data_IF_301091502633
#
_entry.id   IF_301091502633
#
_cell.length_a   1.000
_cell.length_b   1.000
_cell.length_c   1.000
_cell.angle_alpha   90.00
_cell.angle_beta   90.00
_cell.angle_gamma   90.00
#
_symmetry.space_group_name_H-M   'P 1'
#
loop_
_entity.id
_entity.type
_entity.pdbx_description
1 polymer ?
#
# COMPACT_ATOMS: atom_id res chain seq x y z
N UNK A 1 -4.79 16.38 -11.62
CA UNK A 1 -5.43 15.33 -10.47
C UNK A 1 -5.19 14.84 -9.50
N UNK A 2 -4.23 14.64 -9.56
CA UNK A 2 -3.74 13.99 -7.70
C UNK A 2 -3.52 14.95 -6.59
N UNK A 3 -2.96 16.17 -7.20
CA UNK A 3 -3.03 17.54 -5.81
C UNK A 3 -4.16 18.23 -5.92
N UNK A 4 -4.97 17.75 -7.07
CA UNK A 4 -6.04 18.63 -7.19
C UNK A 4 -7.04 17.91 -5.77
N UNK A 5 -6.80 16.13 -6.23
CA UNK A 5 -7.56 15.93 -4.97
C UNK A 5 -6.97 15.51 -4.16
N UNK A 6 -5.67 15.88 -3.83
CA UNK A 6 -5.35 16.00 -2.29
C UNK A 6 -5.93 17.30 -1.50
N UNK A 7 -5.89 18.44 -2.12
CA UNK A 7 -6.43 19.79 -2.01
C UNK A 7 -7.96 19.40 -1.32
N UNK A 8 -8.91 18.60 -2.12
CA UNK A 8 -10.04 18.47 -1.97
C UNK A 8 -10.38 17.67 -0.78
N UNK A 9 -9.34 16.58 -0.32
CA UNK A 9 -9.14 15.92 0.74
C UNK A 9 -8.91 16.13 2.36
N UNK A 10 -7.70 17.17 2.10
CA UNK A 10 -7.43 18.64 2.97
C UNK A 10 -8.93 19.14 3.50
N UNK A 11 -9.39 19.89 2.52
CA UNK A 11 -10.64 20.68 3.14
C UNK A 11 -11.97 19.72 3.38
N UNK A 12 -12.01 18.75 3.03
CA UNK A 12 -13.28 17.72 3.52
C UNK A 12 -12.59 17.01 5.25
N UNK A 13 -11.33 16.77 5.48
CA UNK A 13 -10.73 16.49 6.73
C UNK A 13 -10.61 17.76 7.40
N UNK A 14 -10.47 18.92 7.13
CA UNK A 14 -10.77 20.49 8.12
C UNK A 14 -12.25 20.70 8.27
N UNK A 15 -13.35 20.19 7.43
CA UNK A 15 -15.02 20.17 7.65
C UNK A 15 -15.33 19.45 8.70
N UNK A 16 -15.01 17.87 8.37
CA UNK A 16 -15.86 17.51 8.94
C UNK A 16 -14.74 16.63 10.31
N UNK A 17 -13.66 16.09 9.71
CA UNK A 17 -12.75 16.19 11.03
C UNK A 17 -12.11 17.08 11.92
N UNK A 18 -12.51 18.15 11.77
CA UNK A 18 -12.48 19.92 12.63
C UNK A 18 -10.44 19.67 12.67
N UNK A 19 -10.05 18.79 12.08
CA UNK A 19 -8.49 19.15 12.29
C UNK A 19 -7.77 18.95 11.05
N UNK A 20 -6.78 19.94 10.63
CA UNK A 20 -6.18 19.92 9.76
C UNK A 20 -4.98 18.04 9.55
N UNK A 21 -5.10 17.78 8.24
CA UNK A 21 -4.78 16.26 7.75
C UNK A 21 -3.77 16.33 8.49
N UNK A 22 -2.33 17.30 8.32
CA UNK A 22 -0.77 17.45 8.96
C UNK A 22 -0.91 17.25 10.22
N UNK A 23 -1.86 17.39 10.88
CA UNK A 23 -1.81 16.69 12.62
C UNK A 23 -2.07 15.96 12.55
N UNK A 24 -2.74 14.77 12.02
CA UNK A 24 -2.96 13.50 12.46
C UNK A 24 -2.13 12.05 11.77
N UNK A 25 -1.53 12.97 10.74
CA UNK A 25 -0.61 11.90 9.71
C UNK A 25 1.17 12.53 9.95
N UNK A 26 1.36 13.42 10.80
CA UNK A 26 2.31 13.80 11.25
C UNK A 26 3.51 12.78 10.86
N UNK A 27 3.11 11.42 11.28
CA UNK A 27 4.36 10.38 11.54
C UNK A 27 4.10 10.03 9.62
N UNK A 28 3.91 10.16 8.72
CA UNK A 28 4.01 10.36 7.53
C UNK A 28 4.98 11.43 6.88
N UNK A 29 4.96 12.83 7.64
CA UNK A 29 6.22 14.01 7.31
C UNK A 29 7.60 13.56 7.24
N UNK A 30 8.26 13.62 6.84
CA UNK A 30 9.79 13.73 6.91
C UNK A 30 10.59 14.73 7.96
N UNK A 31 11.50 14.04 8.62
CA UNK A 31 12.51 15.44 9.80
C UNK A 31 12.72 16.14 8.26
N UNK A 32 12.63 17.21 8.80
CA UNK A 32 13.19 18.58 8.03
C UNK A 32 11.79 19.43 7.28
N UNK A 33 10.37 18.21 6.85
CA UNK A 33 8.93 19.23 6.33
C UNK A 33 8.64 19.22 7.70
N UNK A 34 7.41 20.10 7.26
CA UNK A 34 6.42 20.70 8.31
C UNK A 34 5.31 20.62 7.80
N UNK A 35 4.89 20.70 6.05
CA UNK A 35 3.68 20.70 5.66
C UNK A 35 3.52 18.83 4.90
N UNK A 36 2.39 18.38 4.98
CA UNK A 36 2.25 17.10 4.77
C UNK A 36 2.11 17.37 3.02
N UNK A 37 2.65 16.53 2.17
CA UNK A 37 2.47 16.69 0.39
C UNK A 37 1.88 15.67 0.45
N UNK A 38 1.66 15.63 -1.16
CA UNK A 38 1.05 14.36 -2.18
C UNK A 38 1.60 13.06 -1.81
N UNK A 39 3.08 13.44 -1.98
CA UNK A 39 4.52 11.77 -1.98
C UNK A 39 4.35 11.52 -0.72
N UNK A 40 4.52 11.88 0.57
CA UNK A 40 4.06 11.81 1.70
C UNK A 40 3.17 10.33 2.15
N UNK A 41 2.10 10.49 1.28
CA UNK A 41 0.69 9.68 1.30
C UNK A 41 1.56 8.38 0.44
N UNK A 42 2.12 8.26 -0.16
CA UNK A 42 2.08 6.89 -0.48
C UNK A 42 3.52 6.33 0.74
N UNK A 43 4.05 6.39 1.34
CA UNK A 43 3.98 6.08 2.73
C UNK A 43 2.68 5.28 3.76
N UNK A 44 1.67 5.78 3.01
CA UNK A 44 0.39 5.32 4.25
C UNK A 44 0.20 4.05 3.89
N UNK A 45 0.57 2.88 4.39
CA UNK A 45 0.38 1.48 3.80
C UNK A 45 -1.24 0.94 4.40
N UNK A 46 -1.85 0.17 3.90
CA UNK A 46 -2.73 -0.55 5.16
C UNK A 46 -2.87 -1.88 4.17
N UNK A 47 -3.25 -2.88 5.61
CA UNK A 47 -3.49 -4.55 5.14
C UNK A 47 -3.20 -5.30 6.18
N UNK A 48 -3.49 -6.46 5.66
CA UNK A 48 -3.54 -7.83 6.25
C UNK A 48 -2.78 -8.74 6.77
N UNK A 49 -1.03 -8.63 6.03
CA UNK A 49 -0.67 -9.83 5.53
C UNK A 49 0.68 -9.26 6.64
N UNK A 50 0.58 -8.36 7.43
CA UNK A 50 2.09 -8.46 8.58
C UNK A 50 2.58 -9.78 8.95
N UNK A 51 1.53 -9.93 9.77
CA UNK A 51 1.34 -11.43 10.53
C UNK A 51 0.88 -12.76 9.39
N UNK A 52 1.76 -13.31 8.92
CA UNK A 52 1.16 -14.84 7.86
C UNK A 52 0.50 -16.02 8.49
N UNK A 53 0.48 -16.02 10.15
CA UNK A 53 0.34 -17.00 11.05
C UNK A 53 -1.29 -16.79 12.05
N UNK A 54 -1.76 -14.90 11.49
CA UNK A 54 -2.69 -14.83 12.54
C UNK A 54 -4.42 -14.83 11.82
N UNK A 55 -4.72 -15.31 12.77
CA UNK A 55 -6.56 -15.77 12.59
C UNK A 55 -7.25 -15.36 13.77
N UNK A 56 -8.17 -14.33 13.07
CA UNK A 56 -8.33 -13.64 11.44
C UNK A 56 -7.25 -12.54 11.44
N UNK A 57 -7.02 -12.45 9.89
CA UNK A 57 -6.18 -11.75 9.66
C UNK A 57 -6.64 -10.31 10.04
N UNK A 58 -6.06 -9.45 10.66
CA UNK A 58 -6.73 -8.04 10.81
C UNK A 58 -6.12 -7.39 9.96
N UNK A 59 -7.23 -6.49 9.34
CA UNK A 59 -6.76 -5.18 8.46
C UNK A 59 -6.21 -4.06 9.39
N UNK A 60 -5.20 -3.45 9.01
CA UNK A 60 -4.46 -2.62 9.85
C UNK A 60 -3.47 -1.68 9.24
N UNK A 61 -2.81 -0.36 9.68
CA UNK A 61 -2.04 0.20 9.31
C UNK A 61 -0.53 -0.24 9.23
N UNK A 62 0.23 -0.29 8.11
CA UNK A 62 1.46 -0.49 8.41
C UNK A 62 2.65 0.35 8.58
N UNK A 63 3.15 0.35 9.72
CA UNK A 63 3.81 1.69 10.44
C UNK A 63 5.50 1.42 10.03
N UNK A 64 5.73 -0.30 9.84
CA UNK A 64 7.35 -0.46 9.64
C UNK A 64 7.59 -0.73 8.10
N UNK A 65 8.39 0.00 7.34
CA UNK A 65 8.26 -0.61 5.98
C UNK A 65 9.73 -1.26 5.79
N UNK A 66 10.43 -1.31 6.49
CA UNK A 66 10.99 -2.41 6.22
C UNK A 66 10.99 -4.12 6.91
N UNK A 67 9.98 -3.98 7.60
CA UNK A 67 9.34 -5.25 8.18
C UNK A 67 8.28 -5.26 6.57
N UNK A 68 7.28 -4.57 6.01
CA UNK A 68 6.65 -4.88 5.34
C UNK A 68 7.75 -5.19 3.97
N UNK A 69 9.14 -4.81 3.53
CA UNK A 69 9.47 -5.29 2.41
C UNK A 69 10.04 -6.87 2.52
N UNK A 70 10.76 -7.57 4.13
CA UNK A 70 10.89 -8.45 4.24
C UNK A 70 9.53 -9.41 4.15
N UNK A 71 8.72 -9.00 4.69
CA UNK A 71 7.16 -9.72 4.75
C UNK A 71 6.96 -10.27 3.19
N UNK A 72 6.96 -9.26 2.30
CA UNK A 72 6.55 -9.32 0.67
C UNK A 72 7.37 -10.08 0.11
N UNK A 73 8.65 -10.18 0.53
CA UNK A 73 9.99 -11.20 0.24
C UNK A 73 10.13 -12.34 0.57
N UNK A 74 9.48 -12.71 1.47
CA UNK A 74 8.41 -14.27 2.77
C UNK A 74 7.68 -14.45 1.75
N UNK A 75 6.59 -13.78 1.57
CA UNK A 75 5.73 -14.03 0.70
C UNK A 75 6.13 -14.51 -1.05
N UNK A 76 6.69 -13.83 -1.62
CA UNK A 76 7.24 -14.20 -2.91
C UNK A 76 8.24 -15.76 -2.83
N UNK A 77 8.75 -15.55 -1.58
CA UNK A 77 9.69 -17.33 -1.50
C UNK A 77 9.09 -18.04 -1.39
N UNK A 78 7.88 -18.11 -0.76
CA UNK A 78 6.79 -19.30 -0.50
C UNK A 78 5.88 -19.24 -1.68
N UNK A 79 5.72 -18.42 -2.41
CA UNK A 79 5.09 -18.72 -3.41
C UNK A 79 6.02 -19.57 -4.62
N UNK A 80 7.06 -19.18 -4.91
CA UNK A 80 7.68 -19.27 -5.41
C UNK A 80 8.68 -20.91 -5.11
N UNK A 81 8.33 -21.45 -4.06
CA UNK A 81 8.82 -22.62 -3.24
C UNK A 81 7.56 -23.59 -3.43
N UNK A 82 6.34 -23.39 -4.11
CA UNK A 82 5.10 -23.81 -4.23
C UNK A 82 4.82 -23.94 -5.51
N UNK A 83 4.72 -23.07 -6.37
CA UNK A 83 4.55 -23.47 -7.76
C UNK A 83 5.91 -23.52 -8.72
N UNK A 84 5.36 -24.09 -9.88
CA UNK A 84 6.53 -24.61 -11.10
C UNK A 84 6.79 -23.54 -11.55
N UNK A 85 5.91 -22.66 -12.12
CA UNK A 85 6.50 -21.38 -12.56
C UNK A 85 7.06 -20.31 -11.55
N UNK A 86 8.14 -20.00 -11.63
CA UNK A 86 8.92 -19.20 -10.45
C UNK A 86 8.51 -17.79 -10.93
N UNK A 87 8.54 -16.80 -9.98
CA UNK A 87 8.44 -15.18 -9.99
C UNK A 87 9.80 -14.53 -9.63
N UNK A 88 10.52 -14.09 -10.63
CA UNK A 88 11.97 -13.33 -10.47
C UNK A 88 11.34 -11.19 -9.88
N UNK A 89 10.99 -11.44 -9.11
CA UNK A 89 9.99 -10.04 -8.74
C UNK A 89 11.31 -9.59 -7.68
N UNK A 90 11.67 -8.69 -7.94
CA UNK A 90 11.94 -7.55 -6.52
C UNK A 90 11.22 -6.35 -6.20
N UNK A 91 10.70 -6.75 -4.65
CA UNK A 91 9.95 -6.20 -3.99
C UNK A 91 10.62 -4.54 -3.77
N UNK A 92 10.24 -3.74 -4.14
CA UNK A 92 10.84 -2.60 -3.91
C UNK A 92 9.40 -1.54 -3.74
N UNK A 93 8.96 -0.20 -2.77
CA UNK A 93 8.12 0.30 -2.72
C UNK A 93 6.94 0.62 -3.30
N UNK A 94 7.17 0.68 -4.88
CA UNK A 94 6.66 0.86 -5.41
C UNK A 94 5.58 -0.57 -5.96
N UNK A 95 6.18 -1.53 -6.19
CA UNK A 95 5.67 -2.75 -6.32
C UNK A 95 4.72 -3.26 -5.58
N UNK A 96 5.43 -2.97 -4.22
CA UNK A 96 4.49 -3.49 -2.96
C UNK A 96 3.16 -2.22 -3.01
N UNK A 97 3.30 -1.29 -3.04
CA UNK A 97 1.97 -0.21 -3.73
C UNK A 97 1.15 -0.87 -4.12
N UNK A 98 1.08 -1.37 -5.44
CA UNK A 98 0.54 -1.93 -6.17
C UNK A 98 -0.12 -4.02 -5.46
N UNK A 99 0.77 -4.29 -5.17
CA UNK A 99 0.20 -5.49 -4.20
C UNK A 99 -0.71 -5.34 -3.49
N UNK A 100 -0.09 -4.18 -2.64
CA UNK A 100 -1.58 -3.85 -1.51
C UNK A 100 -2.95 -3.48 -1.93
N UNK A 101 -2.44 -2.55 -2.91
CA UNK A 101 -3.53 -1.93 -3.75
C UNK A 101 -4.48 -3.20 -4.33
N UNK A 102 -3.83 -4.26 -4.77
CA UNK A 102 -4.72 -5.71 -5.58
C UNK A 102 -5.28 -6.27 -4.35
N UNK A 103 -3.87 -6.95 -3.16
CA UNK A 103 -4.62 -7.53 -2.03
C UNK A 103 -5.96 -6.63 -1.20
N UNK A 104 -5.95 -5.46 -1.46
CA UNK A 104 -7.04 -4.86 -0.56
C UNK A 104 -8.44 -4.62 -1.50
N UNK A 105 -8.74 -4.80 -2.79
CA UNK A 105 -9.22 -5.15 -3.64
C UNK A 105 -10.46 -5.83 -3.28
N UNK A 106 -9.01 -7.57 -3.47
CA UNK A 106 -9.51 -9.10 -3.97
C UNK A 106 -9.81 -9.37 -2.48
N UNK A 107 -9.70 -8.80 -0.96
CA UNK A 107 -10.37 -9.07 0.20
C UNK A 107 -11.84 -8.70 0.31
N UNK A 108 -12.15 -7.72 -0.78
CA UNK A 108 -13.84 -7.54 -0.98
C UNK A 108 -14.51 -8.50 -1.33
N UNK A 109 -15.86 -8.63 -0.47
CA UNK A 109 -16.70 -9.26 -1.14
C UNK A 109 -16.98 -8.97 -2.51
N UNK A 110 -17.08 -9.63 -3.65
CA UNK A 110 -17.43 -9.27 -5.00
C UNK A 110 -16.19 -8.18 -5.41
N UNK A 111 -15.14 -8.14 -5.19
CA UNK A 111 -14.00 -7.56 -5.32
C UNK A 111 -13.09 -8.22 -6.58
N UNK A 112 -13.47 -6.87 -7.72
CA UNK A 112 -12.87 -7.27 -8.93
C UNK A 112 -11.83 -6.05 -9.21
N UNK A 113 -10.52 -6.19 -9.77
CA UNK A 113 -9.31 -5.49 -10.46
C UNK A 113 -9.23 -5.43 -12.05
N UNK A 114 -9.72 -4.30 -12.39
CA UNK A 114 -8.92 -4.29 -13.82
C UNK A 114 -7.44 -3.48 -13.87
N UNK A 115 -6.80 -4.03 -14.07
CA UNK A 115 -5.34 -3.43 -13.91
C UNK A 115 -5.42 -2.99 -15.45
N UNK A 116 -5.13 -1.47 -15.53
CA UNK A 116 -4.39 -1.09 -17.05
C UNK A 116 -3.42 -0.21 -17.14
N UNK A 117 -2.36 -0.97 -18.03
CA UNK A 117 -1.37 0.21 -18.38
C UNK A 117 -0.36 -0.74 -19.55
N UNK A 118 1.26 -0.29 -19.57
CA UNK A 118 1.62 -0.80 -21.19
C UNK A 118 2.75 -2.02 -20.26
N UNK A 119 2.69 -2.63 -21.83
CA UNK A 119 2.96 -4.24 -21.45
C UNK A 119 4.67 -3.97 -20.58
N UNK A 120 4.97 -5.26 -19.92
CA UNK A 120 5.75 -5.05 -19.21
C UNK A 120 6.38 -4.70 -18.06
N UNK A 121 5.17 -4.07 -17.20
CA UNK A 121 4.92 -3.43 -16.29
C UNK A 121 4.99 -4.44 -14.87
N UNK A 122 4.70 -5.45 -14.83
CA UNK A 122 4.90 -6.81 -13.95
C UNK A 122 3.49 -7.03 -13.59
N UNK A 123 2.17 -6.18 -14.12
CA UNK A 123 1.53 -6.71 -13.87
C UNK A 123 0.53 -8.27 -13.72
N UNK A 124 0.74 -8.58 -14.44
CA UNK A 124 0.64 -9.99 -14.45
C UNK A 124 1.53 -10.95 -13.67
N UNK A 125 2.30 -10.39 -12.56
CA UNK A 125 3.01 -11.20 -11.63
C UNK A 125 2.29 -10.30 -10.21
N UNK A 126 2.05 -9.53 -10.61
CA UNK A 126 1.46 -8.67 -9.12
C UNK A 126 -0.26 -9.00 -8.87
N UNK A 127 -0.66 -9.70 -9.90
CA UNK A 127 -2.09 -10.51 -9.96
C UNK A 127 -2.12 -12.06 -9.20
#
# INVERSE_FOLDING_TARGET
DREKLFEVVKKACYHHIRTQMDKFLVDLIPEGETELQVEHLRSLFFGNYMEPDADPKIYDEVTDHTLLIERMQYYLDEYNTLSRTQMSLVMFKFAIEHISRVSRILQQDNGHALLVGIGGSGRQSAT
#
